data_IF_143373024276
#
_entry.id   IF_143373024276
#
_cell.length_a   1.000
_cell.length_b   1.000
_cell.length_c   1.000
_cell.angle_alpha   90.00
_cell.angle_beta   90.00
_cell.angle_gamma   90.00
#
_symmetry.space_group_name_H-M   'P 1'
#
loop_
_entity.id
_entity.type
_entity.pdbx_description
1 polymer ?
#
# COMPACT_ATOMS: atom_id res chain seq x y z
N UNK A 1 -25.81 0.79 26.89
CA UNK A 1 -25.88 0.36 25.81
C UNK A 1 -25.23 0.73 24.73
N UNK A 2 -24.05 -0.32 24.10
CA UNK A 2 -23.80 -0.02 23.45
C UNK A 2 -23.80 0.02 21.88
N UNK A 3 -23.77 2.00 21.35
CA UNK A 3 -23.78 1.76 19.97
C UNK A 3 -23.65 1.36 18.69
N UNK A 4 -24.06 0.46 18.11
CA UNK A 4 -23.86 -0.34 17.30
C UNK A 4 -23.10 0.18 15.95
N UNK A 5 -21.81 0.57 15.32
CA UNK A 5 -21.43 1.71 15.32
C UNK A 5 -21.82 1.36 13.78
N UNK A 6 -22.83 1.77 12.82
CA UNK A 6 -23.01 1.01 12.02
C UNK A 6 -22.22 1.92 10.50
N UNK A 7 -21.38 0.35 10.11
CA UNK A 7 -19.91 1.01 9.58
C UNK A 7 -21.33 1.32 7.91
N UNK A 8 -21.25 2.93 7.58
CA UNK A 8 -21.48 3.11 6.50
C UNK A 8 -20.65 2.32 5.65
N UNK A 9 -20.91 1.42 4.26
CA UNK A 9 -20.28 0.51 3.21
C UNK A 9 -19.88 1.52 2.90
N UNK A 10 -18.14 1.99 2.76
CA UNK A 10 -17.58 2.71 2.01
C UNK A 10 -17.25 2.59 0.95
N UNK A 11 -17.32 3.00 -0.28
CA UNK A 11 -17.04 2.56 -1.48
C UNK A 11 -15.81 2.96 -1.51
N UNK A 12 -14.92 1.33 -1.86
CA UNK A 12 -13.48 1.06 -1.52
C UNK A 12 -12.73 2.17 -3.16
N UNK A 13 -13.49 1.53 -4.44
CA UNK A 13 -12.81 2.03 -5.33
C UNK A 13 -13.32 4.03 -5.36
N UNK A 14 -13.50 4.60 -4.52
CA UNK A 14 -13.52 6.02 -4.82
C UNK A 14 -12.64 6.20 -3.32
N UNK A 15 -12.07 5.63 -2.64
CA UNK A 15 -10.94 5.66 -1.48
C UNK A 15 -9.86 5.82 -1.70
N UNK A 16 -8.55 6.69 -1.33
CA UNK A 16 -7.46 6.59 -1.23
C UNK A 16 -6.56 6.18 -0.75
N UNK A 17 -6.25 5.37 -1.62
CA UNK A 17 -4.56 4.32 -0.31
C UNK A 17 -3.61 5.09 -0.30
N UNK A 18 -3.33 5.73 0.80
CA UNK A 18 -1.88 5.85 0.70
C UNK A 18 -0.52 5.10 1.58
N UNK A 19 0.41 5.33 1.41
CA UNK A 19 1.61 4.70 2.36
C UNK A 19 1.51 5.11 3.68
N UNK A 20 1.59 4.18 4.44
CA UNK A 20 1.98 4.49 5.96
C UNK A 20 3.16 5.51 6.29
N UNK A 21 3.54 5.86 7.38
CA UNK A 21 4.40 6.63 7.55
C UNK A 21 5.64 5.82 7.64
N UNK A 22 5.85 4.90 8.16
CA UNK A 22 6.97 3.78 8.20
C UNK A 22 7.13 3.23 7.08
N UNK A 23 6.55 2.88 6.45
CA UNK A 23 6.55 2.29 4.83
C UNK A 23 7.05 3.27 3.84
N UNK A 24 8.41 3.12 2.79
CA UNK A 24 8.71 3.95 2.02
C UNK A 24 9.01 3.00 0.81
N UNK A 25 9.08 3.57 -0.60
CA UNK A 25 9.42 2.73 -1.45
C UNK A 25 11.21 3.36 -1.54
N UNK A 26 11.53 2.67 -2.14
CA UNK A 26 13.27 2.42 -2.32
C UNK A 26 13.01 2.13 -4.09
N UNK A 27 13.65 3.16 -4.64
CA UNK A 27 14.40 2.17 -6.24
C UNK A 27 16.02 1.95 -6.58
N UNK A 28 16.74 0.76 -6.31
CA UNK A 28 17.76 0.47 -6.69
C UNK A 28 18.07 0.54 -8.14
N UNK A 29 17.18 -0.06 -8.60
CA UNK A 29 17.59 0.11 -10.53
C UNK A 29 16.18 0.13 -11.10
N UNK A 30 16.35 0.33 -12.40
CA UNK A 30 14.99 0.39 -13.17
C UNK A 30 13.89 -1.37 -12.67
N UNK A 31 14.79 -2.44 -12.34
CA UNK A 31 14.04 -3.18 -12.34
C UNK A 31 14.02 -3.67 -10.92
N UNK A 32 14.32 -3.34 -9.90
CA UNK A 32 14.79 -3.63 -8.66
C UNK A 32 13.76 -2.29 -7.67
N UNK A 33 12.43 -2.70 -7.48
CA UNK A 33 11.85 -1.67 -6.57
C UNK A 33 11.08 -2.33 -5.08
N UNK A 34 11.55 -1.75 -4.15
CA UNK A 34 11.22 -2.46 -2.87
C UNK A 34 10.47 -1.13 -1.49
N UNK A 35 9.78 -1.72 -1.12
CA UNK A 35 8.90 -1.32 0.17
C UNK A 35 10.03 -1.53 1.12
N UNK A 36 10.69 -0.59 1.80
CA UNK A 36 11.24 -0.67 3.30
C UNK A 36 10.34 -0.13 3.98
N UNK A 37 10.18 -0.71 5.04
CA UNK A 37 9.56 -1.17 6.19
C UNK A 37 10.26 -0.56 7.88
N UNK A 38 9.75 0.00 8.17
CA UNK A 38 11.07 0.62 9.35
C UNK A 38 10.40 -0.13 10.65
N UNK A 39 10.86 -0.84 11.59
CA UNK A 39 10.26 -1.51 12.43
C UNK A 39 10.49 -0.60 13.86
N UNK A 40 9.64 0.19 14.22
CA UNK A 40 9.52 1.30 15.24
C UNK A 40 8.70 0.83 16.25
N UNK A 41 8.16 -0.25 16.35
CA UNK A 41 7.51 -0.45 17.51
C UNK A 41 8.45 -1.00 18.95
N UNK A 42 8.48 -1.32 20.29
CA UNK A 42 8.52 -0.92 21.68
C UNK A 42 9.02 -2.60 21.33
N UNK A 43 8.11 -3.65 21.14
CA UNK A 43 9.15 -4.69 21.07
C UNK A 43 10.02 -5.03 19.89
N UNK A 44 9.93 -4.74 18.79
CA UNK A 44 10.92 -4.41 18.11
C UNK A 44 12.31 -4.09 17.99
N UNK A 45 12.10 -3.24 18.93
CA UNK A 45 13.12 -1.97 19.38
C UNK A 45 14.22 -2.98 20.29
N UNK A 46 13.61 -3.76 21.11
CA UNK A 46 14.18 -4.48 21.75
C UNK A 46 14.54 -5.47 21.47
N UNK A 47 14.10 -5.88 20.62
CA UNK A 47 14.44 -7.78 19.66
C UNK A 47 15.50 -7.43 18.74
N UNK A 48 15.71 -5.67 17.87
CA UNK A 48 16.65 -5.48 17.32
C UNK A 48 18.07 -5.24 18.53
N UNK A 49 18.14 -5.16 19.51
CA UNK A 49 18.99 -4.20 20.01
C UNK A 49 19.76 -5.17 20.89
N UNK A 50 18.60 -6.38 21.54
CA UNK A 50 19.36 -7.62 22.06
C UNK A 50 19.53 -9.16 20.77
N UNK A 51 19.15 -9.10 19.70
CA UNK A 51 19.34 -9.81 19.34
C UNK A 51 19.58 -9.62 17.24
N UNK A 52 20.38 -8.73 17.48
CA UNK A 52 21.19 -8.17 16.19
C UNK A 52 20.47 -7.88 15.02
N UNK A 53 18.62 -8.28 14.83
CA UNK A 53 17.75 -8.17 14.18
C UNK A 53 18.09 -7.02 12.93
N UNK A 54 17.81 -7.10 11.89
CA UNK A 54 17.51 -5.96 11.35
C UNK A 54 16.84 -4.77 11.60
N UNK A 55 16.60 -3.64 11.38
CA UNK A 55 16.00 -2.72 11.93
C UNK A 55 14.63 -2.37 10.60
N UNK A 56 15.34 -2.99 9.34
CA UNK A 56 14.15 -2.68 8.70
C UNK A 56 14.01 -3.56 7.85
N UNK A 57 12.68 -4.26 7.45
CA UNK A 57 12.29 -4.97 6.29
C UNK A 57 11.98 -4.77 4.89
N UNK A 58 12.82 -5.31 3.97
CA UNK A 58 12.60 -4.83 2.92
C UNK A 58 12.56 -5.87 1.87
N UNK A 59 11.37 -5.65 0.95
CA UNK A 59 10.15 -6.35 0.27
C UNK A 59 10.34 -5.58 -1.24
N UNK A 60 11.00 -6.97 -2.23
CA UNK A 60 11.01 -7.15 -3.26
C UNK A 60 9.38 -6.91 -3.42
N UNK A 61 8.90 -5.49 -5.06
CA UNK A 61 8.01 -5.25 -5.77
C UNK A 61 7.76 -5.41 -6.94
N UNK A 62 7.76 -6.47 -7.54
CA UNK A 62 7.07 -6.30 -8.59
C UNK A 62 6.75 -5.35 -9.93
N UNK A 63 6.63 -5.23 -10.95
CA UNK A 63 6.55 -4.05 -11.87
C UNK A 63 4.92 -3.57 -11.56
N UNK A 64 3.89 -4.15 -11.44
CA UNK A 64 2.77 -3.96 -10.94
C UNK A 64 2.61 -3.25 -9.68
N UNK A 65 2.80 -3.85 -8.97
CA UNK A 65 3.05 -3.36 -6.96
C UNK A 65 4.44 -1.89 -7.15
N UNK A 66 5.10 -2.08 -7.87
CA UNK A 66 6.14 -0.64 -7.91
C UNK A 66 5.48 -0.09 -8.88
N UNK A 67 4.47 -0.21 -9.53
CA UNK A 67 3.59 1.27 -10.15
C UNK A 67 2.26 1.51 -9.72
N UNK A 68 2.19 0.47 -8.85
CA UNK A 68 0.82 1.18 -8.07
C UNK A 68 1.04 2.09 -7.21
N UNK A 69 2.28 1.86 -6.13
CA UNK A 69 2.91 2.28 -5.46
C UNK A 69 2.84 4.08 -5.26
N UNK A 70 3.56 3.99 -6.88
CA UNK A 70 3.90 5.04 -7.47
C UNK A 70 2.86 5.85 -7.77
N UNK A 71 1.64 5.34 -8.00
CA UNK A 71 0.57 6.08 -8.39
C UNK A 71 -0.17 6.90 -6.89
N UNK A 72 0.01 5.64 -5.77
CA UNK A 72 -0.47 6.53 -4.24
C UNK A 72 -0.06 7.86 -4.34
N UNK A 73 1.47 7.56 -4.62
CA UNK A 73 1.92 9.31 -4.39
C UNK A 73 1.45 10.59 -4.69
N UNK A 74 0.52 10.31 -5.89
CA UNK A 74 -0.63 11.19 -6.57
C UNK A 74 -1.52 11.51 -6.09
N UNK A 75 -2.14 10.84 -4.69
CA UNK A 75 -3.53 10.83 -3.97
C UNK A 75 -4.95 10.42 -5.23
N UNK A 76 -4.19 9.55 -6.08
CA UNK A 76 -5.59 8.91 -6.61
C UNK A 76 -6.01 7.76 -6.21
N UNK A 77 -7.34 7.83 -6.51
CA UNK A 77 -8.04 6.71 -5.57
C UNK A 77 -8.36 5.19 -6.54
N UNK A 78 -8.59 4.29 -5.88
CA UNK A 78 -8.60 3.10 -6.11
C UNK A 78 -8.98 2.76 -8.05
N UNK A 79 -9.94 3.28 -8.35
CA UNK A 79 -9.98 3.54 -9.74
C UNK A 79 -9.14 3.88 -10.81
N UNK A 80 -8.88 5.71 -10.35
CA UNK A 80 -7.67 6.24 -11.04
C UNK A 80 -6.49 5.36 -11.14
N UNK A 81 -6.45 4.70 -10.14
CA UNK A 81 -5.07 3.27 -9.74
C UNK A 81 -4.95 2.60 -11.18
N UNK A 82 -6.17 1.71 -11.15
CA UNK A 82 -6.45 0.99 -12.48
C UNK A 82 -6.49 1.35 -13.37
N UNK A 83 -7.02 2.35 -13.93
CA UNK A 83 -7.24 2.81 -15.21
C UNK A 83 -5.87 3.52 -15.87
N UNK A 84 -4.88 3.62 -14.43
CA UNK A 84 -3.60 4.39 -15.19
C UNK A 84 -2.95 3.28 -15.49
N UNK A 85 -3.05 2.15 -14.35
CA UNK A 85 -2.26 0.67 -14.30
C UNK A 85 -2.92 0.05 -15.98
N UNK A 86 -3.81 -0.58 -16.34
CA UNK A 86 -4.72 -0.74 -17.58
C UNK A 86 -3.96 0.09 -18.70
N UNK A 87 -3.45 1.56 -18.56
CA UNK A 87 -3.38 2.33 -19.65
C UNK A 87 -1.64 2.20 -19.99
N UNK A 88 -0.92 2.42 -18.82
CA UNK A 88 0.44 2.04 -18.74
C UNK A 88 0.97 0.74 -19.64
N UNK A 89 0.29 -0.59 -18.86
CA UNK A 89 0.74 -1.96 -19.18
C UNK A 89 -0.26 -2.51 -20.10
N UNK A 90 -1.03 -2.35 -21.19
CA UNK A 90 -2.44 -2.94 -21.88
C UNK A 90 -2.84 -4.07 -21.53
N UNK A 91 -2.55 -4.59 -22.23
CA UNK A 91 -3.15 -6.27 -21.88
C UNK A 91 -2.23 -6.97 -20.69
N UNK A 92 -1.17 -6.61 -20.39
CA UNK A 92 -0.61 -7.49 -19.00
C UNK A 92 -1.36 -6.71 -17.84
N UNK A 93 -2.32 -5.58 -18.19
CA UNK A 93 -2.38 -5.48 -16.82
C UNK A 93 -3.89 -6.86 -16.06
N UNK A 94 -4.56 -6.82 -17.30
CA UNK A 94 -5.64 -7.32 -16.86
C UNK A 94 -5.62 -8.76 -16.01
N UNK A 95 -6.47 -8.94 -15.38
CA UNK A 95 -7.46 -7.81 -15.24
C UNK A 95 -6.81 -7.20 -14.09
N UNK A 96 -6.45 -5.81 -14.58
CA UNK A 96 -6.40 -4.77 -13.47
C UNK A 96 -6.74 -4.49 -12.28
N UNK A 97 -8.26 -4.27 -12.19
CA UNK A 97 -8.65 -3.67 -10.64
C UNK A 97 -8.47 -4.80 -9.75
N UNK A 98 -9.07 -6.11 -10.04
CA UNK A 98 -8.87 -7.59 -9.55
C UNK A 98 -7.93 -7.51 -8.82
N UNK A 99 -6.24 -7.10 -9.32
CA UNK A 99 -4.93 -7.42 -9.04
C UNK A 99 -4.45 -6.29 -8.23
N UNK A 100 -4.82 -5.15 -8.44
CA UNK A 100 -4.75 -3.71 -7.54
C UNK A 100 -5.50 -4.11 -6.03
N UNK A 101 -6.54 -4.28 -6.63
CA UNK A 101 -7.69 -4.84 -5.43
C UNK A 101 -7.04 -6.12 -4.09
N UNK A 102 -6.36 -6.81 -4.52
CA UNK A 102 -5.60 -7.94 -3.81
C UNK A 102 -4.49 -7.42 -3.41
N UNK A 103 -3.43 -6.53 -3.83
CA UNK A 103 -2.45 -6.27 -3.86
C UNK A 103 -2.47 -4.92 -2.40
N UNK A 104 -3.88 -4.18 -2.70
CA UNK A 104 -4.20 -3.04 -1.81
C UNK A 104 -4.49 -4.04 -0.46
N UNK A 105 -5.28 -5.40 -0.24
CA UNK A 105 -5.50 -5.96 0.30
C UNK A 105 -4.75 -6.44 1.65
N UNK A 106 -3.82 -6.84 0.26
CA UNK A 106 -2.46 -7.42 1.18
C UNK A 106 -1.55 -6.22 2.22
N UNK A 107 -1.71 -4.96 1.62
CA UNK A 107 -0.81 -3.64 2.16
C UNK A 107 -1.95 -3.49 4.03
N UNK A 108 -2.84 -3.48 3.48
CA UNK A 108 -3.84 -2.77 4.37
C UNK A 108 -3.86 -4.17 5.58
N UNK A 109 -3.66 -5.26 5.10
CA UNK A 109 -3.78 -6.73 6.45
C UNK A 109 -2.49 -6.29 6.99
N UNK A 110 -1.26 -6.07 6.21
CA UNK A 110 -0.35 -5.67 7.24
C UNK A 110 0.02 -4.37 7.85
N UNK A 111 -1.28 -3.35 7.83
CA UNK A 111 -0.82 -2.08 8.02
C UNK A 111 0.32 -1.03 7.29
N UNK A 112 0.31 -1.36 6.65
CA UNK A 112 1.37 -0.83 5.41
C UNK A 112 0.92 0.45 4.42
N UNK A 113 -0.79 0.36 4.62
CA UNK A 113 -1.12 1.53 4.02
C UNK A 113 -2.60 2.32 4.93
N UNK A 114 -2.87 3.38 4.59
CA UNK A 114 -3.82 3.93 5.51
C UNK A 114 -5.16 4.48 4.36
N UNK A 115 -6.41 4.76 4.58
CA UNK A 115 -7.22 5.05 3.55
C UNK A 115 -7.58 6.48 3.99
N UNK A 116 -7.50 7.43 2.58
CA UNK A 116 -8.38 8.97 3.27
C UNK A 116 -10.16 8.49 2.30
N UNK A 117 -10.95 9.35 2.48
CA UNK A 117 -12.33 8.95 2.29
C UNK A 117 -12.44 10.54 1.48
N UNK A 118 -12.07 10.53 0.05
CA UNK A 118 -12.39 11.99 -0.05
C UNK A 118 -13.92 12.28 -0.64
N UNK A 119 -14.59 11.37 0.10
CA UNK A 119 -16.35 11.84 0.39
C UNK A 119 -16.22 12.93 1.20
N UNK A 120 -15.72 13.22 2.27
CA UNK A 120 -15.44 14.04 2.97
C UNK A 120 -14.96 15.12 3.23
N UNK A 121 -14.78 15.74 1.71
CA UNK A 121 -14.22 17.34 1.55
C UNK A 121 -14.81 17.65 0.59
#
# INVERSE_FOLDING_TARGET
MLRKRQSKKRNLLTMVPLLERRVTMVQESAEANFLVIQRTNFVERITIRFFKQPSVRKIKLDKFGAYAIKQMDFQRNVNQISEAMSEHFGEEAEPALPRLMKFLEILEVHDWIIWDDEEEK
#
